data_IF_289918367967
#
_entry.id   IF_289918367967
#
_cell.length_a   1.000
_cell.length_b   1.000
_cell.length_c   1.000
_cell.angle_alpha   90.00
_cell.angle_beta   90.00
_cell.angle_gamma   90.00
#
_symmetry.space_group_name_H-M   'P 1'
#
loop_
_entity.id
_entity.type
_entity.pdbx_description
1 polymer ?
#
# COMPACT_ATOMS: atom_id res chain seq x y z
N UNK A 1 13.75 -8.72 34.56
CA UNK A 1 13.96 -9.02 33.54
C UNK A 1 14.93 -9.34 32.95
N UNK A 2 15.29 -10.88 32.18
CA UNK A 2 16.66 -11.22 31.84
C UNK A 2 17.34 -10.88 31.06
N UNK A 3 18.94 -11.59 30.99
CA UNK A 3 19.80 -10.62 30.29
C UNK A 3 19.36 -10.90 28.52
N UNK A 4 18.87 -12.06 28.38
CA UNK A 4 18.46 -12.13 27.05
C UNK A 4 16.85 -11.20 26.77
N UNK A 5 16.18 -11.14 27.58
CA UNK A 5 15.47 -9.97 27.61
C UNK A 5 16.04 -8.97 27.06
N UNK A 6 17.07 -8.32 27.71
CA UNK A 6 17.52 -6.96 27.53
C UNK A 6 18.37 -6.98 26.16
N UNK A 7 18.75 -8.18 25.59
CA UNK A 7 19.56 -8.21 24.50
C UNK A 7 18.02 -8.57 23.35
N UNK A 8 17.33 -8.61 23.24
CA UNK A 8 16.00 -8.83 22.44
C UNK A 8 15.28 -7.78 22.35
N UNK A 9 15.54 -6.61 23.02
CA UNK A 9 14.89 -5.78 23.51
C UNK A 9 15.09 -4.41 22.78
N UNK A 10 17.00 -4.68 23.21
CA UNK A 10 17.97 -3.90 22.34
C UNK A 10 18.18 -4.26 20.84
N UNK A 11 18.07 -5.20 20.66
CA UNK A 11 17.98 -5.45 19.15
C UNK A 11 16.89 -4.86 18.18
N UNK A 12 15.29 -5.22 18.96
CA UNK A 12 14.25 -5.02 17.74
C UNK A 12 13.76 -3.23 18.50
N UNK A 13 14.30 -2.67 19.23
CA UNK A 13 13.99 -1.65 19.95
C UNK A 13 13.03 -0.75 18.78
N UNK A 14 14.17 -0.91 17.50
CA UNK A 14 13.16 0.26 16.29
C UNK A 14 11.64 -0.38 15.75
N UNK A 15 12.10 -2.01 15.83
CA UNK A 15 10.56 -2.29 15.08
C UNK A 15 9.53 -2.05 16.46
N UNK A 16 10.01 -2.67 17.75
CA UNK A 16 8.58 -2.50 18.57
C UNK A 16 8.30 -0.45 18.85
N UNK A 17 9.03 0.13 18.48
CA UNK A 17 8.71 1.61 18.82
C UNK A 17 7.85 1.96 17.37
N UNK A 18 8.47 1.50 16.57
CA UNK A 18 7.26 1.99 15.43
C UNK A 18 5.95 1.07 15.14
N UNK A 19 5.97 0.07 15.79
CA UNK A 19 4.72 -1.20 16.07
C UNK A 19 4.13 -0.07 17.12
N UNK A 20 4.76 0.32 18.16
CA UNK A 20 3.60 0.75 19.30
C UNK A 20 3.22 2.00 18.66
N UNK A 21 3.63 2.69 18.04
CA UNK A 21 3.54 4.34 17.53
C UNK A 21 2.31 3.86 16.48
N UNK A 22 2.62 2.62 15.25
CA UNK A 22 1.21 2.66 14.32
C UNK A 22 0.02 1.75 15.03
N UNK A 23 0.37 1.33 16.40
CA UNK A 23 -1.09 0.74 17.19
C UNK A 23 -1.91 1.12 18.20
N UNK A 24 -0.92 2.22 18.88
CA UNK A 24 -1.17 3.29 19.09
C UNK A 24 -2.60 4.42 18.24
N UNK A 25 -2.26 4.78 17.22
CA UNK A 25 -2.70 5.15 16.03
C UNK A 25 -3.67 4.39 15.30
N UNK A 26 -3.82 3.09 15.44
CA UNK A 26 -5.00 2.41 15.00
C UNK A 26 -5.82 2.15 16.28
N UNK A 27 -5.76 2.09 17.56
CA UNK A 27 -6.55 2.48 19.05
C UNK A 27 -7.24 3.59 18.76
N UNK A 28 -6.42 5.03 18.60
CA UNK A 28 -7.38 6.01 18.99
C UNK A 28 -8.11 6.11 17.62
N UNK A 29 -8.24 5.44 16.07
CA UNK A 29 -9.15 6.10 15.46
C UNK A 29 -10.02 4.59 14.59
N UNK A 30 -9.36 3.54 15.10
CA UNK A 30 -10.72 2.62 14.53
C UNK A 30 -12.29 2.13 14.70
N UNK A 31 -12.62 2.72 13.67
CA UNK A 31 -13.75 2.58 13.17
C UNK A 31 -14.70 1.25 14.08
N UNK A 32 -15.59 1.48 14.56
CA UNK A 32 -16.81 0.23 15.14
C UNK A 32 -17.29 -0.44 14.11
N UNK A 33 -17.41 -0.49 12.80
CA UNK A 33 -17.92 -1.09 12.01
C UNK A 33 -17.20 -1.08 10.72
N UNK A 34 -16.95 -2.03 10.08
CA UNK A 34 -16.95 -2.29 8.86
C UNK A 34 -17.52 -1.22 8.14
N UNK A 35 -16.37 -0.74 6.97
CA UNK A 35 -17.70 0.21 5.54
C UNK A 35 -18.56 -0.38 4.90
N UNK A 36 -19.82 -0.18 4.71
CA UNK A 36 -20.65 -0.92 4.05
C UNK A 36 -20.82 -0.96 2.41
N UNK A 37 -19.52 0.09 1.82
CA UNK A 37 -18.81 -0.24 0.83
C UNK A 37 -18.10 -1.60 0.42
N UNK A 38 -17.37 -1.91 1.54
CA UNK A 38 -16.19 -2.89 1.51
C UNK A 38 -16.64 -4.41 2.11
N UNK A 39 -17.79 -3.92 2.81
CA UNK A 39 -18.30 -5.32 4.17
C UNK A 39 -18.69 -6.74 3.21
N UNK A 40 -19.48 -6.53 2.08
CA UNK A 40 -19.68 -7.52 1.09
C UNK A 40 -18.98 -8.64 1.06
N UNK A 41 -18.03 -7.99 0.01
CA UNK A 41 -16.98 -9.48 -0.58
C UNK A 41 -16.08 -10.06 0.39
N UNK A 42 -16.66 -9.91 1.82
CA UNK A 42 -16.62 -10.42 2.97
C UNK A 42 -17.20 -11.91 3.29
N UNK A 43 -18.38 -11.81 2.78
CA UNK A 43 -19.28 -13.29 2.97
C UNK A 43 -19.36 -13.98 1.43
N UNK A 44 -18.47 -13.00 0.33
CA UNK A 44 -18.33 -13.79 -0.90
C UNK A 44 -17.24 -14.59 -1.00
N UNK A 45 -17.65 -15.75 -1.98
CA UNK A 45 -16.39 -16.78 -1.94
C UNK A 45 -16.69 -17.56 -3.05
N UNK A 46 -15.43 -18.49 -3.24
CA UNK A 46 -15.35 -19.30 -5.02
C UNK A 46 -16.57 -20.22 -5.07
N UNK A 47 -17.22 -20.31 -4.39
CA UNK A 47 -18.52 -20.99 -4.64
C UNK A 47 -19.34 -20.64 -5.43
N UNK A 48 -19.52 -18.97 -5.33
CA UNK A 48 -19.96 -18.00 -6.37
C UNK A 48 -19.64 -17.78 -8.09
N UNK A 49 -18.72 -19.16 -8.16
CA UNK A 49 -18.01 -18.65 -9.26
C UNK A 49 -16.75 -18.21 -9.01
N UNK A 50 -15.88 -18.11 -10.43
CA UNK A 50 -14.70 -17.58 -10.26
C UNK A 50 -14.11 -15.98 -10.57
N UNK A 51 -13.82 -15.63 -9.63
CA UNK A 51 -13.41 -13.56 -9.66
C UNK A 51 -12.29 -13.18 -8.74
N UNK A 52 -11.89 -11.82 -9.44
CA UNK A 52 -11.24 -11.39 -7.96
C UNK A 52 -11.99 -10.98 -7.03
N UNK A 53 -11.69 -10.51 -5.54
CA UNK A 53 -12.14 -10.23 -4.74
C UNK A 53 -12.62 -11.56 -3.64
N UNK A 54 -13.05 -12.60 -4.63
CA UNK A 54 -13.12 -14.12 -3.39
C UNK A 54 -12.54 -14.98 -2.77
N UNK A 55 -11.31 -14.08 -3.00
CA UNK A 55 -10.38 -15.10 -2.36
C UNK A 55 -10.14 -14.91 -0.25
N UNK A 56 -10.63 -13.86 -0.11
CA UNK A 56 -10.96 -13.17 1.51
C UNK A 56 -11.83 -13.88 2.02
N UNK A 57 -13.12 -13.74 1.34
CA UNK A 57 -13.96 -14.57 1.61
C UNK A 57 -14.52 -15.79 1.90
N UNK A 58 -13.43 -16.44 1.03
CA UNK A 58 -12.99 -17.96 0.75
C UNK A 58 -12.11 -18.35 2.11
N UNK A 59 -11.58 -17.85 2.36
CA UNK A 59 -10.64 -17.93 3.53
C UNK A 59 -11.57 -17.93 4.87
N UNK A 60 -12.85 -16.92 4.30
CA UNK A 60 -13.53 -16.89 6.13
C UNK A 60 -14.83 -17.73 5.98
N UNK A 61 -15.01 -18.51 5.21
CA UNK A 61 -15.96 -19.24 4.51
C UNK A 61 -15.44 -20.42 5.46
N UNK A 62 -14.23 -20.72 5.25
CA UNK A 62 -13.32 -22.43 6.16
C UNK A 62 -13.50 -22.05 7.38
N UNK A 63 -13.73 -21.16 7.93
CA UNK A 63 -13.76 -20.77 9.53
C UNK A 63 -15.22 -20.53 9.82
N UNK A 64 -16.23 -20.17 9.11
CA UNK A 64 -17.54 -19.70 9.01
C UNK A 64 -18.18 -20.26 7.87
N UNK A 65 -18.59 -21.22 7.73
CA UNK A 65 -19.76 -22.20 6.33
C UNK A 65 -20.71 -21.83 6.50
N UNK A 66 -21.77 -21.77 7.47
CA UNK A 66 -22.87 -21.30 6.81
C UNK A 66 -23.05 -19.72 7.64
N UNK A 67 -22.44 -18.85 8.43
CA UNK A 67 -22.78 -17.73 8.15
C UNK A 67 -22.11 -17.05 9.06
N UNK A 68 -21.53 -15.79 8.60
CA UNK A 68 -20.39 -14.99 9.11
C UNK A 68 -21.20 -13.77 9.74
N UNK A 69 -20.64 -13.79 10.91
CA UNK A 69 -21.19 -12.31 11.98
C UNK A 69 -20.52 -11.59 11.62
N UNK A 70 -20.82 -10.65 11.72
CA UNK A 70 -20.57 -9.32 11.21
C UNK A 70 -19.16 -8.50 12.19
N UNK A 71 -19.87 -9.21 13.64
CA UNK A 71 -18.44 -9.43 14.66
C UNK A 71 -17.34 -9.97 14.54
N UNK A 72 -17.52 -10.83 13.99
CA UNK A 72 -16.01 -12.19 13.39
C UNK A 72 -15.55 -11.89 12.40
N UNK A 73 -16.57 -10.66 11.30
CA UNK A 73 -15.62 -10.59 9.97
C UNK A 73 -14.65 -9.40 10.46
N UNK A 74 -15.63 -8.12 11.77
CA UNK A 74 -14.59 -6.91 12.23
C UNK A 74 -13.49 -7.87 12.72
N UNK A 75 -13.51 -8.29 13.88
CA UNK A 75 -12.21 -9.44 14.24
C UNK A 75 -11.28 -9.64 13.30
N UNK A 76 -12.01 -10.42 12.25
CA UNK A 76 -10.63 -10.99 11.27
C UNK A 76 -9.91 -9.41 10.41
N UNK A 77 -10.14 -8.52 10.40
CA UNK A 77 -10.24 -7.54 9.80
C UNK A 77 -9.36 -6.96 10.69
N UNK A 78 -9.36 -6.51 11.91
CA UNK A 78 -8.53 -5.79 13.26
C UNK A 78 -7.60 -6.77 13.07
N UNK A 79 -7.43 -8.02 13.60
CA UNK A 79 -6.19 -8.73 13.58
C UNK A 79 -5.42 -8.81 12.27
N UNK A 80 -5.81 -8.75 11.44
CA UNK A 80 -5.08 -8.85 10.02
C UNK A 80 -4.77 -7.45 10.20
N UNK A 81 -5.20 -6.28 10.28
CA UNK A 81 -4.47 -4.92 10.75
C UNK A 81 -3.33 -4.68 11.55
N UNK A 82 -3.50 -5.54 12.79
CA UNK A 82 -2.60 -5.58 13.56
C UNK A 82 -1.23 -6.66 12.97
N UNK A 83 -1.78 -7.62 12.38
CA UNK A 83 -0.16 -8.53 11.19
C UNK A 83 0.50 -7.32 10.36
N UNK A 84 -0.69 -6.67 9.81
CA UNK A 84 0.09 -5.70 8.81
C UNK A 84 1.19 -4.72 9.36
N UNK A 85 0.75 -4.14 10.57
CA UNK A 85 1.71 -3.17 11.23
C UNK A 85 2.81 -3.81 11.85
N UNK A 86 2.63 -5.63 12.42
CA UNK A 86 3.76 -5.74 13.08
C UNK A 86 4.64 -6.20 11.42
N UNK A 87 4.30 -6.56 10.58
CA UNK A 87 5.49 -6.56 9.36
C UNK A 87 5.88 -5.63 8.54
N UNK A 88 4.90 -4.32 9.09
CA UNK A 88 5.38 -2.99 8.13
C UNK A 88 6.38 -2.70 9.26
N UNK A 89 6.14 -2.97 10.49
CA UNK A 89 7.44 -2.29 11.47
C UNK A 89 8.32 -3.03 11.63
N UNK A 90 8.56 -4.54 11.17
CA UNK A 90 9.22 -5.70 11.12
C UNK A 90 10.37 -4.55 9.92
N UNK A 91 9.54 -4.25 8.84
CA UNK A 91 10.31 -4.01 7.54
C UNK A 91 10.98 -3.02 7.55
N UNK A 92 10.91 -1.61 8.26
CA UNK A 92 10.90 -0.41 8.11
C UNK A 92 12.19 -0.11 9.51
N UNK A 93 12.20 -1.02 10.86
CA UNK A 93 13.15 -1.08 11.79
C UNK A 93 13.99 -2.00 11.71
N UNK A 94 13.86 -2.94 10.62
CA UNK A 94 14.92 -4.06 10.49
C UNK A 94 15.82 -2.81 8.84
N UNK A 95 15.08 -2.51 8.23
CA UNK A 95 15.89 -1.73 7.15
C UNK A 95 16.97 -0.52 7.91
N UNK A 96 16.45 0.32 9.04
CA UNK A 96 17.05 1.23 10.02
C UNK A 96 18.33 0.22 10.63
N UNK A 97 17.97 -0.72 11.14
CA UNK A 97 18.95 -1.49 12.16
C UNK A 97 19.86 -2.09 10.97
N UNK A 98 20.08 -2.48 9.79
CA UNK A 98 20.59 -2.68 8.87
C UNK A 98 21.91 -1.81 8.74
N UNK A 99 20.91 -0.27 8.77
CA UNK A 99 22.04 1.09 8.38
C UNK A 99 22.57 1.47 9.97
N UNK A 100 22.77 0.30 11.55
CA UNK A 100 22.99 1.81 12.02
C UNK A 100 24.73 2.07 12.38
N UNK A 101 24.67 3.30 12.92
CA UNK A 101 26.39 3.60 12.62
C UNK A 101 26.32 4.45 11.24
N UNK A 102 25.96 4.44 10.33
CA UNK A 102 25.97 4.79 8.90
C UNK A 102 25.21 6.43 8.88
N UNK A 103 25.68 6.84 8.37
CA UNK A 103 25.14 8.36 8.11
C UNK A 103 23.72 8.10 7.34
N UNK A 104 23.73 7.54 6.48
CA UNK A 104 22.30 7.29 5.47
C UNK A 104 21.37 6.76 6.26
N UNK A 105 21.41 5.93 7.61
CA UNK A 105 20.45 5.97 8.92
C UNK A 105 19.79 7.36 8.86
N UNK A 106 20.20 8.09 8.99
CA UNK A 106 19.25 9.53 9.49
C UNK A 106 18.44 9.91 8.21
N UNK A 107 19.05 9.98 7.19
CA UNK A 107 18.28 10.11 5.92
C UNK A 107 17.24 9.21 5.64
N UNK A 108 17.67 7.81 5.89
CA UNK A 108 16.51 6.99 6.16
C UNK A 108 15.38 7.04 6.99
N UNK A 109 15.70 7.22 8.18
CA UNK A 109 14.59 7.81 9.28
C UNK A 109 13.98 9.13 8.99
N UNK A 110 14.50 9.82 8.17
CA UNK A 110 13.62 10.72 7.42
C UNK A 110 12.25 10.61 6.99
N UNK A 111 12.65 10.11 5.99
CA UNK A 111 12.22 9.12 4.81
C UNK A 111 10.59 8.50 5.48
N UNK A 112 11.08 7.70 6.29
CA UNK A 112 10.69 6.96 7.31
C UNK A 112 9.39 7.97 8.31
N UNK A 113 9.57 8.72 8.97
CA UNK A 113 9.15 9.70 9.57
C UNK A 113 8.24 10.56 8.92
N UNK A 114 8.25 10.91 7.76
CA UNK A 114 7.69 12.17 6.46
C UNK A 114 6.42 10.83 6.18
N UNK A 115 7.11 9.59 5.62
CA UNK A 115 6.14 9.00 4.72
C UNK A 115 4.94 8.39 6.17
N UNK A 116 5.24 7.93 7.81
CA UNK A 116 4.10 7.33 8.59
C UNK A 116 3.80 8.77 9.17
N UNK A 117 4.14 10.40 8.79
CA UNK A 117 3.33 11.09 9.43
C UNK A 117 2.44 11.31 8.08
N UNK A 118 2.45 11.23 7.11
CA UNK A 118 1.54 11.70 5.73
C UNK A 118 -0.32 11.47 5.48
N UNK A 119 -0.90 12.11 4.66
CA UNK A 119 -2.04 11.48 5.00
C UNK A 119 -2.16 10.31 4.41
N UNK A 120 -1.18 9.70 3.33
CA UNK A 120 -1.15 8.44 2.92
C UNK A 120 -0.55 7.52 4.00
N UNK A 121 -0.12 7.64 5.15
CA UNK A 121 0.65 6.58 5.82
C UNK A 121 -0.45 5.25 5.81
N UNK A 122 0.26 4.35 6.49
CA UNK A 122 -0.99 3.63 6.55
C UNK A 122 -2.12 3.30 7.03
N UNK A 123 -1.94 4.34 8.12
CA UNK A 123 -3.29 5.06 8.63
C UNK A 123 -4.68 5.09 7.92
N UNK A 124 -4.44 5.62 6.48
CA UNK A 124 -5.18 5.82 6.16
C UNK A 124 -6.55 4.44 5.35
N UNK A 125 -5.93 3.32 6.09
CA UNK A 125 -6.66 1.80 5.96
C UNK A 125 -7.49 1.66 7.12
N UNK A 126 -7.30 2.38 8.05
CA UNK A 126 -7.97 2.20 9.60
C UNK A 126 -9.14 3.43 9.58
N UNK A 127 -9.25 4.01 8.02
CA UNK A 127 -10.02 5.25 8.43
C UNK A 127 -11.76 5.12 8.11
N UNK A 128 -12.82 5.69 8.66
CA UNK A 128 -14.24 4.85 8.21
C UNK A 128 -14.68 4.70 6.82
N UNK A 129 -13.99 5.30 5.58
CA UNK A 129 -14.38 4.95 4.55
C UNK A 129 -13.92 3.66 3.90
N UNK A 130 -12.43 3.29 4.66
CA UNK A 130 -11.35 2.99 4.03
C UNK A 130 -11.17 1.14 5.23
N UNK A 131 -12.07 1.21 6.33
CA UNK A 131 -12.34 0.08 7.03
C UNK A 131 -12.56 -1.27 6.64
N UNK A 132 -12.44 -2.34 6.09
CA UNK A 132 -12.42 -3.49 5.54
C UNK A 132 -11.71 -3.28 4.06
N UNK A 133 -10.60 -2.61 3.28
CA UNK A 133 -10.50 -2.42 2.35
C UNK A 133 -9.46 -3.50 1.94
N UNK A 134 -9.70 -4.46 0.83
CA UNK A 134 -8.89 -4.98 0.70
C UNK A 134 -7.18 -4.82 0.19
N UNK A 135 -7.05 -3.36 0.13
CA UNK A 135 -5.94 -2.44 0.03
C UNK A 135 -5.05 -3.53 1.08
N UNK A 136 -5.68 -3.50 2.50
CA UNK A 136 -4.74 -4.20 4.00
C UNK A 136 -3.92 -5.44 3.55
N UNK A 137 -4.80 -6.12 2.81
CA UNK A 137 -3.99 -7.62 2.38
C UNK A 137 -3.50 -7.52 1.45
N UNK A 138 -3.49 -6.67 0.50
CA UNK A 138 -2.49 -6.22 -0.54
C UNK A 138 -1.20 -5.80 0.18
N UNK A 139 -1.29 -5.18 0.99
CA UNK A 139 0.12 -4.34 1.29
C UNK A 139 0.55 -4.87 2.35
N UNK A 140 -0.49 -5.99 2.82
CA UNK A 140 0.34 -7.44 3.81
C UNK A 140 0.94 -8.11 3.21
N UNK A 141 0.47 -8.47 1.93
CA UNK A 141 1.43 -9.69 1.12
C UNK A 141 2.83 -8.85 0.20
N UNK A 142 2.33 -8.27 -0.06
CA UNK A 142 3.55 -6.86 -0.08
C UNK A 142 5.03 -7.10 0.52
N UNK A 143 4.19 -6.73 1.89
CA UNK A 143 5.53 -7.34 3.29
C UNK A 143 5.93 -8.11 3.11
N UNK A 144 5.15 -9.34 3.11
CA UNK A 144 5.79 -10.79 3.21
C UNK A 144 6.32 -11.54 1.76
N UNK A 145 6.60 -10.72 0.93
CA UNK A 145 6.93 -10.68 -0.63
C UNK A 145 8.78 -9.66 -0.19
N UNK A 146 8.87 -8.82 0.64
CA UNK A 146 9.55 -8.07 0.93
C UNK A 146 10.79 -9.01 2.00
N UNK A 147 9.97 -9.37 3.28
CA UNK A 147 10.46 -10.25 3.88
C UNK A 147 11.15 -11.39 3.58
N UNK A 148 10.63 -12.40 2.64
CA UNK A 148 10.65 -13.40 1.70
C UNK A 148 12.07 -13.20 0.94
N UNK A 149 12.48 -11.96 0.23
CA UNK A 149 13.65 -11.50 -0.44
C UNK A 149 14.83 -10.82 0.28
N UNK A 150 14.53 -10.51 1.87
CA UNK A 150 15.56 -10.31 2.54
C UNK A 150 15.88 -11.37 3.10
N UNK A 151 15.09 -12.05 3.54
CA UNK A 151 15.22 -13.87 4.21
C UNK A 151 16.47 -14.77 3.73
N UNK A 152 15.53 -14.57 2.33
CA UNK A 152 15.77 -16.14 1.47
C UNK A 152 16.83 -15.74 0.61
N UNK A 153 17.80 -16.36 0.63
CA UNK A 153 19.41 -16.08 -0.61
C UNK A 153 19.29 -16.31 -1.54
N UNK A 154 18.52 -18.04 -2.17
CA UNK A 154 17.90 -18.52 -3.14
C UNK A 154 17.28 -17.51 -4.21
N UNK A 155 17.88 -17.41 -5.42
CA UNK A 155 17.04 -16.32 -6.14
C UNK A 155 15.82 -16.80 -6.98
N UNK A 156 15.60 -18.18 -7.25
CA UNK A 156 15.17 -19.45 -7.24
C UNK A 156 13.64 -19.17 -6.60
N UNK A 157 14.30 -19.21 -5.34
CA UNK A 157 13.05 -19.23 -4.42
C UNK A 157 12.30 -18.13 -4.08
N UNK A 158 13.25 -17.11 -4.34
CA UNK A 158 12.68 -15.73 -4.10
C UNK A 158 11.59 -15.41 -5.43
N UNK A 159 12.38 -16.04 -6.39
CA UNK A 159 11.46 -15.46 -8.32
C UNK A 159 9.52 -16.25 -8.09
N UNK A 160 9.72 -17.45 -7.57
CA UNK A 160 8.85 -18.04 -7.43
C UNK A 160 8.01 -18.07 -6.37
N UNK A 161 8.22 -17.35 -5.13
CA UNK A 161 8.10 -16.83 -4.14
C UNK A 161 6.49 -15.67 -4.79
N UNK A 162 7.62 -14.68 -5.37
CA UNK A 162 7.15 -13.86 -5.97
C UNK A 162 5.95 -13.65 -6.78
N UNK A 163 6.03 -14.38 -7.64
CA UNK A 163 5.27 -15.16 -8.84
C UNK A 163 3.84 -15.75 -7.73
N UNK A 164 3.69 -16.56 -7.03
CA UNK A 164 2.92 -17.28 -6.26
C UNK A 164 1.80 -16.17 -5.32
N UNK A 165 2.70 -14.88 -4.60
CA UNK A 165 2.21 -14.02 -3.60
C UNK A 165 1.66 -13.02 -4.58
N UNK A 166 2.11 -12.88 -6.33
CA UNK A 166 1.76 -11.66 -6.61
C UNK A 166 0.24 -12.70 -7.23
N UNK A 167 0.09 -13.88 -7.78
CA UNK A 167 -0.96 -14.33 -8.10
C UNK A 167 -2.19 -14.83 -6.68
N UNK A 168 -1.96 -14.66 -5.38
CA UNK A 168 -2.46 -14.81 -4.37
C UNK A 168 -3.36 -13.25 -4.37
N UNK A 169 -2.40 -11.88 -4.70
CA UNK A 169 -2.55 -10.66 -4.67
C UNK A 169 -3.89 -10.14 -5.63
N UNK A 170 -3.58 -10.68 -6.74
CA UNK A 170 -4.50 -10.40 -7.53
C UNK A 170 -6.01 -11.27 -7.31
N UNK A 171 -5.74 -12.22 -6.85
CA UNK A 171 -6.72 -13.35 -6.45
C UNK A 171 -7.92 -12.21 -5.50
N UNK A 172 -7.05 -11.49 -4.62
CA UNK A 172 -7.80 -10.90 -3.52
C UNK A 172 -8.38 -9.64 -4.43
N UNK A 173 -7.48 -8.94 -5.08
CA UNK A 173 -7.73 -7.80 -5.72
C UNK A 173 -7.14 -7.45 -7.03
N UNK A 174 -7.93 -7.36 -8.06
CA UNK A 174 -6.72 -6.87 -9.80
C UNK A 174 -6.46 -5.41 -9.76
N UNK A 175 -6.81 -4.57 -9.22
CA UNK A 175 -5.81 -3.18 -8.82
C UNK A 175 -4.81 -3.59 -8.14
N UNK A 176 -3.95 -4.58 -7.56
CA UNK A 176 -2.81 -4.92 -7.10
C UNK A 176 -1.85 -4.47 -8.30
N UNK A 177 -2.01 -4.96 -9.43
CA UNK A 177 -1.14 -4.78 -10.16
C UNK A 177 -0.95 -3.09 -10.99
N UNK A 178 -2.00 -2.39 -10.65
CA UNK A 178 -1.49 -1.15 -10.64
C UNK A 178 -1.45 -0.24 -9.48
N UNK A 179 -1.38 -0.54 -8.09
CA UNK A 179 -1.50 -0.48 -7.17
C UNK A 179 -0.07 -0.96 -6.12
N UNK A 180 0.06 -2.00 -6.28
CA UNK A 180 1.24 -2.27 -5.45
C UNK A 180 2.28 -3.45 -6.00
N UNK A 181 2.08 -3.60 -7.49
CA UNK A 181 2.84 -4.14 -8.35
C UNK A 181 4.36 -3.21 -8.48
N UNK A 182 3.99 -2.03 -8.56
CA UNK A 182 5.68 -1.54 -8.60
C UNK A 182 7.10 -2.04 -7.65
N UNK A 183 6.29 -2.24 -6.79
CA UNK A 183 7.01 -2.91 -5.57
C UNK A 183 7.70 -4.22 -5.68
N UNK A 184 6.58 -5.27 -6.25
CA UNK A 184 7.20 -6.41 -6.84
C UNK A 184 8.25 -6.41 -8.25
N UNK A 185 7.54 -5.15 -8.67
CA UNK A 185 9.02 -5.62 -9.85
C UNK A 185 10.29 -4.79 -9.80
N UNK A 186 10.22 -3.84 -8.70
CA UNK A 186 11.45 -3.51 -8.08
C UNK A 186 12.22 -5.22 -7.19
N UNK A 187 11.48 -6.04 -6.82
CA UNK A 187 11.87 -7.27 -6.07
C UNK A 187 12.33 -8.39 -7.16
N UNK A 188 11.54 -8.70 -8.42
CA UNK A 188 12.03 -8.97 -9.32
C UNK A 188 13.26 -8.70 -9.95
N UNK A 189 13.09 -7.10 -10.22
CA UNK A 189 14.33 -7.21 -10.93
C UNK A 189 16.00 -7.13 -9.78
N UNK A 190 15.80 -6.55 -9.17
CA UNK A 190 17.28 -6.70 -8.02
C UNK A 190 17.23 -8.17 -7.67
N UNK A 191 16.37 -8.62 -7.34
CA UNK A 191 16.76 -10.44 -7.80
C UNK A 191 17.18 -11.08 -8.64
N UNK A 192 16.70 -10.87 -9.99
CA UNK A 192 17.44 -11.49 -11.34
C UNK A 192 18.28 -11.01 -11.93
N UNK A 193 18.57 -9.50 -11.27
CA UNK A 193 19.87 -8.91 -11.99
C UNK A 193 21.60 -8.74 -10.53
N UNK A 194 20.69 -9.69 -9.52
CA UNK A 194 22.21 -10.19 -8.85
C UNK A 194 23.09 -10.68 -8.92
N UNK A 195 24.06 -9.89 -8.88
CA UNK A 195 25.83 -10.20 -9.20
C UNK A 195 26.27 -11.34 -9.43
N UNK A 196 26.43 -12.12 -10.52
CA UNK A 196 26.48 -13.16 -11.04
C UNK A 196 25.52 -14.31 -11.66
N UNK A 197 24.75 -13.83 -12.22
CA UNK A 197 23.29 -14.79 -12.56
C UNK A 197 23.59 -14.61 -13.96
N UNK A 198 22.89 -16.02 -15.43
CA UNK A 198 22.67 -16.14 -16.35
C UNK A 198 21.60 -15.33 -16.74
N UNK A 199 21.65 -15.61 -18.42
CA UNK A 199 20.04 -14.92 -18.81
C UNK A 199 18.74 -15.73 -18.20
N UNK A 200 18.99 -16.99 -17.45
CA UNK A 200 17.69 -17.30 -16.97
C UNK A 200 16.83 -16.94 -16.06
N UNK A 201 17.51 -16.72 -14.68
CA UNK A 201 16.54 -15.69 -14.02
C UNK A 201 15.67 -14.47 -14.39
N UNK A 202 16.78 -14.17 -15.28
CA UNK A 202 15.81 -12.59 -15.78
C UNK A 202 14.99 -12.93 -16.82
N UNK A 203 15.00 -13.99 -17.49
CA UNK A 203 13.73 -14.67 -17.95
C UNK A 203 12.46 -14.82 -17.53
N UNK A 204 13.06 -15.66 -16.13
CA UNK A 204 12.09 -16.07 -15.32
C UNK A 204 11.32 -15.25 -14.81
N UNK A 205 11.77 -13.82 -14.15
CA UNK A 205 11.44 -12.84 -13.88
C UNK A 205 10.17 -12.37 -15.27
N UNK A 206 10.97 -12.00 -16.63
CA UNK A 206 9.98 -11.45 -17.16
C UNK A 206 8.57 -11.96 -17.65
N UNK A 207 9.01 -13.79 -17.25
CA UNK A 207 7.60 -14.64 -17.79
C UNK A 207 6.75 -15.10 -16.09
N UNK A 208 7.35 -14.48 -15.02
CA UNK A 208 6.27 -14.33 -14.22
C UNK A 208 5.73 -13.26 -14.21
N UNK A 209 6.75 -12.38 -14.58
CA UNK A 209 5.91 -10.61 -14.46
C UNK A 209 4.33 -10.92 -15.56
N UNK A 210 4.69 -11.28 -16.69
CA UNK A 210 3.93 -11.20 -17.88
C UNK A 210 2.52 -12.44 -17.30
N UNK A 211 3.24 -13.35 -16.72
CA UNK A 211 1.69 -14.44 -16.21
C UNK A 211 1.28 -13.50 -14.73
N UNK A 212 1.21 -12.49 -14.46
CA UNK A 212 0.84 -12.11 -13.34
C UNK A 212 -0.26 -10.90 -13.93
N UNK A 213 0.27 -10.28 -15.35
CA UNK A 213 -0.34 -9.62 -16.19
C UNK A 213 -1.13 -10.00 -17.40
N UNK A 214 -1.44 -11.58 -17.30
CA UNK A 214 -2.39 -12.49 -17.48
C UNK A 214 -3.36 -12.53 -17.17
N UNK A 215 -3.30 -12.94 -15.46
CA UNK A 215 -4.11 -13.21 -14.58
C UNK A 215 -4.37 -11.83 -14.59
N UNK A 216 -4.20 -10.91 -14.21
CA UNK A 216 -4.89 -9.42 -14.00
C UNK A 216 -5.94 -9.43 -15.42
N UNK A 217 -5.48 -9.85 -16.87
CA UNK A 217 -6.42 -9.90 -17.48
C UNK A 217 -7.48 -10.64 -17.86
N UNK A 218 -7.17 -12.22 -17.11
CA UNK A 218 -8.47 -13.03 -16.73
C UNK A 218 -9.27 -12.40 -15.58
N UNK A 219 -8.58 -11.74 -14.87
CA UNK A 219 -9.74 -11.17 -14.14
C UNK A 219 -10.68 -9.54 -14.43
N UNK A 220 -10.19 -9.24 -15.08
CA UNK A 220 -10.76 -8.44 -15.69
C UNK A 220 -11.83 -8.40 -16.92
N UNK A 221 -11.47 -9.30 -17.42
CA UNK A 221 -12.14 -9.71 -19.02
C UNK A 221 -13.00 -11.01 -18.85
N UNK A 222 -12.75 -11.76 -18.51
CA UNK A 222 -13.65 -12.92 -18.88
C UNK A 222 -14.05 -13.55 -16.88
N UNK A 223 -13.51 -12.89 -16.04
CA UNK A 223 -13.96 -13.53 -14.30
C UNK A 223 -14.97 -13.42 -14.02
N UNK A 224 -16.08 -13.74 -13.98
CA UNK A 224 -17.49 -13.81 -13.20
C UNK A 224 -18.16 -14.64 -12.02
N UNK A 225 -19.24 -13.96 -11.55
CA UNK A 225 -19.62 -15.03 -10.98
C UNK A 225 -20.69 -15.50 -11.25
N UNK A 226 -21.08 -17.07 -11.02
CA UNK A 226 -22.37 -17.33 -11.43
C UNK A 226 -24.08 -17.11 -11.19
N UNK A 227 -23.92 -15.79 -11.20
CA UNK A 227 -25.36 -15.74 -10.04
C UNK A 227 -25.97 -14.42 -11.22
N UNK A 228 -27.28 -14.32 -11.81
CA UNK A 228 -28.01 -13.98 -12.34
C UNK A 228 -28.25 -12.38 -12.64
N UNK A 229 -28.53 -11.86 -10.65
CA UNK A 229 -28.91 -10.83 -10.77
C UNK A 229 -28.97 -9.97 -9.61
N UNK A 230 -27.93 -8.67 -9.42
CA UNK A 230 -28.09 -8.25 -7.85
C UNK A 230 -28.99 -8.41 -7.18
N UNK A 231 -30.39 -8.41 -6.86
CA UNK A 231 -31.15 -8.60 -5.80
C UNK A 231 -30.79 -10.28 -5.71
N UNK A 232 -31.02 -11.15 -6.50
CA UNK A 232 -30.70 -12.48 -5.77
C UNK A 232 -29.26 -12.55 -5.32
N UNK A 233 -28.61 -11.97 -5.44
CA UNK A 233 -27.00 -11.59 -4.78
C UNK A 233 -27.11 -11.27 -3.71
N UNK A 234 -28.02 -10.64 -3.46
CA UNK A 234 -27.70 -9.50 -1.75
C UNK A 234 -29.08 -10.32 -1.07
N UNK A 235 -29.82 -10.84 -1.85
CA UNK A 235 -30.31 -11.88 -1.04
C UNK A 235 -29.71 -13.34 -0.16
N UNK A 236 -29.11 -13.79 -1.49
CA UNK A 236 -27.84 -14.97 -1.04
C UNK A 236 -26.87 -13.99 0.31
N UNK A 237 -26.41 -13.02 -0.01
CA UNK A 237 -25.62 -13.08 1.06
C UNK A 237 -26.20 -12.58 2.21
N UNK A 238 -27.19 -11.20 2.37
CA UNK A 238 -28.38 -11.06 3.96
C UNK A 238 -28.79 -12.44 4.75
N UNK A 239 -28.77 -13.65 3.68
CA UNK A 239 -28.88 -14.98 4.45
C UNK A 239 -27.92 -15.61 4.80
N UNK A 240 -26.42 -15.46 4.74
CA UNK A 240 -25.20 -15.67 4.77
C UNK A 240 -24.47 -14.80 5.98
N UNK A 241 -24.47 -13.42 6.22
CA UNK A 241 -24.17 -12.96 7.39
C UNK A 241 -24.88 -11.48 7.48
N UNK A 242 -24.95 -10.83 8.70
CA UNK A 242 -25.06 -9.66 9.32
C UNK A 242 -24.69 -8.60 8.98
N UNK A 243 -23.56 -8.52 8.06
CA UNK A 243 -22.76 -7.43 7.63
C UNK A 243 -23.30 -6.34 6.60
N UNK A 244 -23.10 -5.54 6.89
CA UNK A 244 -23.69 -4.06 5.68
C UNK A 244 -23.71 -4.90 4.53
N UNK A 245 -24.76 -5.23 3.50
CA UNK A 245 -24.68 -4.79 2.09
C UNK A 245 -24.95 -4.39 1.22
N UNK A 246 -24.22 -3.70 0.43
CA UNK A 246 -24.37 -2.55 -0.09
C UNK A 246 -24.77 -2.91 -2.10
N UNK A 247 -25.89 -2.72 -2.14
CA UNK A 247 -26.57 -2.93 -3.38
C UNK A 247 -25.94 -2.24 -4.55
N UNK A 248 -25.97 -0.98 -4.35
CA UNK A 248 -24.84 -0.35 -5.42
C UNK A 248 -23.40 -0.77 -5.94
N UNK A 249 -22.81 -0.47 -4.57
CA UNK A 249 -21.52 -1.60 -4.86
C UNK A 249 -21.19 -2.64 -5.55
N UNK A 250 -22.15 -3.98 -5.31
CA UNK A 250 -22.42 -5.00 -6.11
C UNK A 250 -22.87 -4.51 -7.01
N UNK A 251 -24.11 -3.75 -7.67
CA UNK A 251 -24.24 -3.64 -8.95
C UNK A 251 -23.58 -2.93 -10.06
N UNK A 252 -22.28 -2.06 -9.30
CA UNK A 252 -20.96 -1.63 -10.26
C UNK A 252 -19.93 -2.49 -10.40
N UNK A 253 -20.08 -3.65 -9.68
CA UNK A 253 -18.77 -4.31 -9.81
C UNK A 253 -19.16 -5.83 -10.55
N UNK A 254 -20.47 -6.44 -10.39
CA UNK A 254 -20.59 -7.50 -11.23
C UNK A 254 -21.90 -7.27 -12.14
N UNK A 255 -22.54 -6.44 -12.25
CA UNK A 255 -23.66 -6.50 -12.88
C UNK A 255 -24.01 -4.99 -13.93
N UNK A 256 -23.49 -3.88 -13.71
CA UNK A 256 -23.01 -2.90 -14.66
C UNK A 256 -22.48 -2.81 -15.74
N UNK A 257 -23.08 -2.44 -16.85
CA UNK A 257 -21.99 -2.36 -17.71
C UNK A 257 -20.60 -1.37 -17.50
N UNK A 258 -19.88 -1.56 -17.97
CA UNK A 258 -18.60 -0.98 -18.31
C UNK A 258 -18.99 0.86 -18.41
N UNK A 259 -19.55 0.70 -19.93
CA UNK A 259 -20.02 1.81 -20.14
C UNK A 259 -20.78 2.37 -18.93
N UNK A 260 -22.02 2.26 -18.10
CA UNK A 260 -22.94 2.40 -17.21
C UNK A 260 -21.76 2.95 -16.01
N UNK A 261 -21.30 2.06 -15.73
CA UNK A 261 -20.01 2.53 -14.60
C UNK A 261 -18.70 3.45 -14.70
N UNK A 262 -18.58 3.79 -15.97
CA UNK A 262 -17.92 4.54 -16.69
C UNK A 262 -18.58 6.13 -16.42
N UNK A 263 -19.67 6.33 -16.97
CA UNK A 263 -20.74 7.08 -17.01
C UNK A 263 -21.03 7.87 -15.80
N UNK A 264 -21.69 7.03 -14.73
CA UNK A 264 -22.13 7.13 -13.21
C UNK A 264 -21.19 7.25 -12.61
N UNK A 265 -20.09 6.58 -12.12
CA UNK A 265 -18.89 6.50 -11.18
C UNK A 265 -17.99 7.60 -11.81
N UNK A 266 -17.24 7.85 -13.24
CA UNK A 266 -16.25 8.20 -13.43
C UNK A 266 -16.66 10.12 -14.25
N UNK A 267 -17.56 9.67 -15.09
CA UNK A 267 -17.60 11.22 -15.77
C UNK A 267 -18.58 11.96 -14.78
N UNK A 268 -19.00 11.80 -13.42
CA UNK A 268 -20.40 12.43 -13.00
C UNK A 268 -19.78 13.96 -12.32
N UNK A 269 -18.53 13.81 -12.10
CA UNK A 269 -18.18 15.04 -11.87
C UNK A 269 -16.56 15.49 -11.81
N UNK A 270 -15.97 15.03 -13.43
CA UNK A 270 -14.00 15.17 -13.48
C UNK A 270 -13.96 16.97 -12.48
N UNK A 271 -14.29 17.86 -13.25
CA UNK A 271 -14.52 19.17 -12.70
C UNK A 271 -13.07 19.49 -11.22
N UNK A 272 -14.63 18.74 -10.37
CA UNK A 272 -14.49 18.36 -9.09
C UNK A 272 -12.91 17.18 -8.40
N UNK A 273 -12.74 15.95 -9.55
CA UNK A 273 -11.78 15.33 -8.87
C UNK A 273 -10.28 15.77 -9.25
N UNK A 274 -10.59 16.73 -10.70
CA UNK A 274 -9.08 17.09 -11.45
C UNK A 274 -9.08 17.94 -10.26
N UNK A 275 -9.43 19.21 -9.56
CA UNK A 275 -9.36 20.20 -8.44
C UNK A 275 -9.12 19.67 -7.56
N UNK A 276 -9.46 18.54 -6.79
CA UNK A 276 -9.33 17.75 -5.51
C UNK A 276 -8.16 16.72 -6.00
N UNK A 277 -7.67 16.54 -6.99
CA UNK A 277 -6.29 16.16 -7.37
C UNK A 277 -4.80 17.31 -7.17
N UNK A 278 -5.65 18.00 -7.71
CA UNK A 278 -4.43 19.10 -7.41
C UNK A 278 -3.93 19.98 -6.42
N UNK A 279 -4.75 19.97 -5.45
CA UNK A 279 -5.13 20.33 -4.24
C UNK A 279 -4.11 19.16 -3.33
N UNK A 280 -4.41 18.12 -3.88
CA UNK A 280 -3.66 17.14 -3.15
C UNK A 280 -2.83 17.05 -3.48
N UNK A 281 -2.35 17.03 -4.77
CA UNK A 281 -0.63 17.35 -5.05
C UNK A 281 0.49 18.68 -4.03
N UNK A 282 -0.67 19.15 -4.06
CA UNK A 282 0.11 20.67 -3.35
C UNK A 282 0.20 20.39 -1.79
N UNK A 283 -0.68 19.47 -1.23
CA UNK A 283 -0.66 19.23 -0.41
C UNK A 283 0.51 18.22 0.31
N UNK A 284 0.77 17.23 -0.47
CA UNK A 284 1.74 16.16 -0.79
C UNK A 284 2.79 16.85 -1.32
N UNK A 285 3.21 18.19 -1.41
CA UNK A 285 4.32 18.79 -2.21
C UNK A 285 5.64 18.35 -1.66
N UNK A 286 5.83 18.16 -0.08
CA UNK A 286 6.85 18.20 0.64
C UNK A 286 7.03 16.75 0.43
N UNK A 287 6.75 15.41 0.22
CA UNK A 287 6.41 14.20 -0.32
C UNK A 287 7.25 14.35 -1.34
N UNK A 288 6.92 14.76 -2.84
CA UNK A 288 6.95 14.76 -3.73
C UNK A 288 8.16 15.56 -3.91
N UNK A 289 8.60 16.63 -3.17
CA UNK A 289 9.90 17.34 -3.43
C UNK A 289 10.63 16.52 -2.76
N UNK A 290 10.91 15.77 -1.51
CA UNK A 290 11.57 14.29 -1.43
C UNK A 290 12.07 13.50 -1.97
N UNK A 291 11.31 13.09 -2.80
CA UNK A 291 11.40 12.03 -3.33
C UNK A 291 11.85 12.16 -4.49
N UNK A 292 11.43 13.39 -5.63
CA UNK A 292 11.96 14.18 -6.41
C UNK A 292 13.96 14.29 -6.19
N UNK A 293 13.61 14.75 -4.90
CA UNK A 293 15.27 14.88 -4.46
C UNK A 293 15.67 13.57 -5.02
N UNK A 294 15.72 12.20 -3.89
CA UNK A 294 16.06 11.16 -3.76
C UNK A 294 16.11 10.84 -5.19
N UNK A 295 15.03 10.57 -6.12
CA UNK A 295 15.58 10.07 -7.33
C UNK A 295 16.52 10.46 -8.67
N UNK A 296 16.33 11.77 -8.43
CA UNK A 296 17.39 12.44 -9.04
C UNK A 296 18.73 12.12 -8.38
N UNK A 297 18.97 12.35 -7.14
CA UNK A 297 20.49 12.15 -6.63
C UNK A 297 20.38 10.49 -6.81
N UNK A 298 19.87 9.16 -6.96
CA UNK A 298 19.69 8.13 -7.17
C UNK A 298 20.65 7.61 -8.65
N UNK A 299 19.61 8.53 -9.67
CA UNK A 299 19.87 8.64 -11.18
C UNK A 299 21.51 8.64 -11.10
N UNK A 300 21.42 9.69 -10.72
CA UNK A 300 23.17 10.91 -10.58
C UNK A 300 24.45 9.50 -9.96
N UNK A 301 24.28 9.37 -8.74
CA UNK A 301 24.77 8.60 -8.28
C UNK A 301 25.27 7.06 -8.95
N UNK A 302 24.34 6.35 -9.50
CA UNK A 302 24.51 5.19 -10.42
C UNK A 302 25.30 5.14 -11.69
N UNK A 303 26.26 4.17 -11.88
CA UNK A 303 26.68 4.26 -12.98
C UNK A 303 25.91 4.27 -13.99
N UNK A 304 26.85 4.56 -15.51
CA UNK A 304 25.90 4.95 -16.60
C UNK A 304 25.07 3.39 -17.15
N UNK A 305 25.47 2.75 -16.79
CA UNK A 305 24.86 0.77 -17.06
C UNK A 305 24.07 0.73 -15.85
N UNK A 306 23.54 0.67 -15.41
CA UNK A 306 22.95 0.93 -13.81
C UNK A 306 22.19 1.54 -14.14
N UNK A 307 21.68 3.19 -14.58
CA UNK A 307 20.85 3.88 -14.18
C UNK A 307 19.62 3.67 -15.24
N UNK A 308 19.40 2.93 -16.35
CA UNK A 308 18.28 2.53 -16.91
C UNK A 308 17.45 1.24 -16.35
N UNK A 309 18.42 0.70 -15.21
CA UNK A 309 17.70 -0.12 -13.95
C UNK A 309 16.69 0.84 -13.07
N UNK A 310 17.47 1.88 -12.28
CA UNK A 310 16.50 2.63 -11.69
C UNK A 310 15.85 3.73 -12.34
N UNK A 311 15.72 4.14 -13.40
CA UNK A 311 14.74 4.70 -14.15
C UNK A 311 13.55 4.01 -14.30
N UNK A 312 13.91 2.67 -14.61
CA UNK A 312 12.69 1.79 -14.62
C UNK A 312 11.86 1.59 -12.91
N UNK A 313 12.58 1.09 -12.45
CA UNK A 313 12.29 1.39 -10.05
C UNK A 313 11.14 3.01 -10.76
N UNK A 314 11.80 3.84 -10.89
CA UNK A 314 10.96 5.37 -10.81
C UNK A 314 9.81 4.96 -12.07
N UNK A 315 9.51 4.35 -12.80
CA UNK A 315 8.63 4.29 -13.99
C UNK A 315 7.65 3.47 -13.99
N UNK A 316 7.83 2.45 -12.79
CA UNK A 316 6.81 1.31 -12.66
C UNK A 316 5.75 2.37 -11.98
N UNK A 317 6.09 3.25 -11.07
CA UNK A 317 4.94 3.99 -10.71
C UNK A 317 3.67 4.55 -11.46
N UNK A 318 4.22 4.60 -12.30
CA UNK A 318 3.42 5.06 -13.85
C UNK A 318 2.17 4.20 -13.81
N UNK A 319 2.82 2.45 -13.44
CA UNK A 319 1.37 1.87 -13.41
C UNK A 319 0.11 2.14 -12.89
N UNK A 320 -0.13 2.78 -12.06
CA UNK A 320 -1.21 3.53 -11.27
C UNK A 320 -2.20 4.94 -12.42
N UNK A 321 -1.47 5.21 -13.45
CA UNK A 321 -2.20 6.56 -14.01
C UNK A 321 -3.36 5.59 -14.87
N UNK A 322 -3.39 4.39 -14.96
CA UNK A 322 -4.47 3.75 -15.50
C UNK A 322 -5.57 3.66 -14.75
N UNK A 323 -5.62 3.67 -13.07
CA UNK A 323 -6.14 3.68 -12.31
C UNK A 323 -7.04 4.94 -12.00
N UNK A 324 -6.04 5.80 -12.04
CA UNK A 324 -6.62 7.66 -11.86
C UNK A 324 -7.84 7.81 -13.02
N UNK A 325 -7.58 7.42 -14.56
CA UNK A 325 -8.54 7.41 -15.35
C UNK A 325 -9.38 6.98 -15.34
N UNK A 326 -9.86 5.37 -14.73
CA UNK A 326 -10.73 4.46 -15.23
C UNK A 326 -11.61 4.25 -13.48
N UNK A 327 -11.49 4.85 -12.62
CA UNK A 327 -12.14 4.63 -11.88
C UNK A 327 -11.88 6.41 -10.61
N UNK A 328 -12.70 5.99 -9.47
CA UNK A 328 -12.83 7.22 -8.41
C UNK A 328 -12.03 7.46 -7.02
N UNK A 329 -11.54 5.88 -6.83
CA UNK A 329 -10.67 6.12 -5.06
C UNK A 329 -9.40 7.27 -5.10
N UNK A 330 -9.61 8.33 -5.71
CA UNK A 330 -7.95 9.07 -5.43
C UNK A 330 -7.51 8.69 -4.13
N UNK A 331 -7.91 8.90 -3.29
CA UNK A 331 -7.58 9.08 -2.18
C UNK A 331 -7.07 8.15 -1.39
N UNK A 332 -7.26 6.44 -2.09
CA UNK A 332 -6.61 5.45 -1.35
C UNK A 332 -5.19 5.34 -2.24
N UNK A 333 -5.65 5.80 -3.59
CA UNK A 333 -4.30 5.58 -4.51
C UNK A 333 -3.30 6.49 -4.34
N UNK A 334 -3.66 7.85 -3.73
CA UNK A 334 -2.81 8.50 -3.16
C UNK A 334 -1.90 7.41 -2.35
N UNK A 335 -2.41 6.96 -1.36
CA UNK A 335 -1.89 6.56 -0.12
C UNK A 335 -0.85 5.28 -0.80
N UNK A 336 -1.65 4.75 -1.70
CA UNK A 336 -0.88 3.65 -2.09
C UNK A 336 0.18 3.74 -3.12
N UNK A 337 0.18 4.68 -3.75
CA UNK A 337 1.63 5.35 -4.44
C UNK A 337 2.58 5.98 -3.35
N UNK A 338 2.10 6.77 -2.50
CA UNK A 338 3.32 7.20 -1.50
C UNK A 338 3.91 5.62 -0.84
N UNK A 339 3.08 5.02 -0.07
CA UNK A 339 4.14 3.92 0.54
C UNK A 339 4.81 2.93 -0.32
N UNK A 340 3.87 2.39 -1.84
CA UNK A 340 5.04 2.12 -2.49
C UNK A 340 6.38 2.40 -2.88
N UNK A 341 6.54 4.29 -2.97
CA UNK A 341 7.31 4.84 -3.39
C UNK A 341 8.69 4.58 -1.64
N UNK A 342 7.79 4.51 -0.43
CA UNK A 342 8.56 4.37 0.32
C UNK A 342 9.32 3.51 0.89
N UNK A 343 8.48 2.39 0.12
CA UNK A 343 8.93 1.00 1.16
C UNK A 343 10.12 0.55 -0.51
N UNK A 344 9.62 1.14 -1.76
CA UNK A 344 10.77 0.66 -2.21
C UNK A 344 12.41 1.00 -1.99
N UNK A 345 12.30 2.48 -1.60
CA UNK A 345 13.70 3.03 -1.04
C UNK A 345 14.04 2.63 0.36
N UNK A 346 13.08 2.28 1.24
CA UNK A 346 13.53 1.20 2.28
C UNK A 346 14.39 -0.09 1.78
N UNK A 347 13.77 -0.34 1.23
CA UNK A 347 14.12 -2.26 1.10
C UNK A 347 15.47 -1.85 0.02
N UNK A 348 15.64 -1.33 -0.97
CA UNK A 348 16.86 -0.81 -1.63
C UNK A 348 17.73 -0.34 -0.66
N UNK A 349 17.80 -0.07 0.45
CA UNK A 349 18.66 0.78 1.47
C UNK A 349 18.83 -0.58 2.45
N UNK A 350 18.03 -1.45 2.65
CA UNK A 350 18.23 -2.51 3.74
C UNK A 350 18.92 -3.29 2.81
N UNK A 351 18.86 -3.70 1.39
CA UNK A 351 19.93 -4.02 0.94
C UNK A 351 20.96 -3.91 0.31
N UNK A 352 21.73 -2.30 0.86
CA UNK A 352 22.34 -1.60 1.08
C UNK A 352 23.04 -1.18 -0.11
N UNK A 353 22.00 -0.77 -1.51
CA UNK A 353 21.61 -0.63 -2.45
C UNK A 353 22.83 0.86 -2.89
N UNK A 354 23.98 0.86 -3.20
CA UNK A 354 24.88 1.86 -3.01
C UNK A 354 24.53 3.27 -3.73
N UNK A 355 23.80 3.40 -4.93
CA UNK A 355 22.92 4.88 -5.41
C UNK A 355 21.96 5.26 -4.24
N UNK A 356 21.26 4.18 -3.93
CA UNK A 356 19.90 4.88 -2.51
C UNK A 356 20.75 5.27 -1.54
N UNK A 357 22.31 4.60 -0.85
CA UNK A 357 22.53 4.69 0.41
C UNK A 357 23.46 6.17 0.22
N UNK A 358 24.28 6.67 -0.70
CA UNK A 358 24.50 8.05 -1.41
C UNK A 358 23.58 9.46 -1.32
N UNK A 359 22.48 9.01 -2.00
CA UNK A 359 21.14 9.79 -2.10
C UNK A 359 21.18 10.08 -0.32
N UNK A 360 20.55 8.61 0.40
CA UNK A 360 20.16 9.24 1.72
C UNK A 360 21.41 9.98 2.63
N UNK A 361 22.63 9.64 2.27
CA UNK A 361 23.49 10.29 2.92
C UNK A 361 23.43 11.77 2.70
N UNK A 362 23.26 12.20 1.15
CA UNK A 362 23.19 13.69 0.84
C UNK A 362 21.79 14.01 1.52
N UNK A 363 20.43 13.51 1.54
CA UNK A 363 19.44 13.86 2.63
C UNK A 363 19.95 14.07 3.71
N UNK A 364 20.66 13.42 4.52
CA UNK A 364 20.81 13.37 5.95
C UNK A 364 21.47 14.57 6.26
N UNK A 365 22.86 15.02 4.91
CA UNK A 365 23.55 16.43 5.31
C UNK A 365 22.39 17.42 5.22
N UNK A 366 21.81 17.43 4.28
CA UNK A 366 20.88 18.42 3.96
C UNK A 366 20.01 18.78 5.43
N UNK A 367 19.20 17.47 5.70
CA UNK A 367 18.43 17.82 6.92
C UNK A 367 19.32 18.39 8.16
N UNK A 368 20.69 17.98 8.00
CA UNK A 368 21.84 18.83 9.34
C UNK A 368 21.73 20.07 9.04
N UNK A 369 21.90 20.92 7.74
CA UNK A 369 21.72 22.22 7.48
C UNK A 369 21.11 23.24 7.66
N UNK A 370 19.47 22.01 7.01
CA UNK A 370 18.46 23.02 7.32
C UNK A 370 17.26 22.14 8.15
N UNK A 371 17.95 22.02 8.99
CA UNK A 371 16.36 20.72 9.80
C UNK A 371 14.94 21.37 9.99
N UNK A 372 15.06 23.31 9.92
CA UNK A 372 13.75 23.34 10.48
C UNK A 372 12.78 23.38 8.75
N UNK A 373 13.59 23.17 7.67
CA UNK A 373 12.69 23.22 6.09
C UNK A 373 11.63 21.90 6.76
N UNK A 374 12.19 20.77 7.43
CA UNK A 374 12.05 19.26 7.24
C UNK A 374 11.16 18.77 8.64
N UNK A 375 11.16 19.86 9.66
CA UNK A 375 10.16 19.96 10.59
C UNK A 375 9.03 20.58 10.56
N UNK A 376 9.29 21.98 9.36
CA UNK A 376 7.72 22.17 8.79
C UNK A 376 6.80 21.28 8.02
N UNK A 377 7.74 20.26 7.29
CA UNK A 377 6.87 19.31 6.52
C UNK A 377 6.49 18.33 7.48
N UNK A 378 7.36 18.00 8.30
CA UNK A 378 6.80 17.19 9.38
C UNK A 378 4.96 17.66 10.00
N UNK A 379 5.41 19.12 10.81
CA UNK A 379 4.36 19.50 10.86
C UNK A 379 3.06 19.58 10.00
N UNK A 380 3.45 20.16 9.18
CA UNK A 380 2.87 20.24 7.96
C UNK A 380 2.14 18.74 7.44
N UNK A 381 2.83 17.43 7.19
CA UNK A 381 2.10 16.48 7.08
C UNK A 381 1.39 16.26 7.94
N UNK A 382 1.58 15.93 9.18
CA UNK A 382 1.65 15.63 10.37
C UNK A 382 -0.15 16.14 10.60
N UNK A 383 -0.29 17.22 10.32
CA UNK A 383 -1.29 17.92 10.61
C UNK A 383 -2.58 17.52 9.81
N UNK A 384 -2.05 17.19 8.74
CA UNK A 384 -3.23 17.06 7.67
C UNK A 384 -4.25 15.66 8.05
N UNK A 385 -4.99 15.56 7.40
CA UNK A 385 -6.49 14.64 7.73
C UNK A 385 -5.79 13.03 7.16
N UNK A 386 -6.14 12.02 7.53
CA UNK A 386 -5.89 10.72 6.39
C UNK A 386 -6.70 10.96 5.41
N UNK A 387 -6.25 9.99 3.90
CA UNK A 387 -7.18 9.48 3.12
C UNK A 387 -8.50 9.28 3.16
N UNK A 388 -9.12 9.71 2.84
CA UNK A 388 -10.36 8.97 2.58
C UNK A 388 -10.73 8.22 1.22
N UNK A 389 -11.81 7.47 1.08
CA UNK A 389 -11.85 6.64 0.00
C UNK A 389 -12.22 7.42 -1.27
N UNK A 390 -13.44 8.11 -1.94
CA UNK A 390 -13.42 8.86 -2.27
C UNK A 390 -13.31 10.69 -2.54
N UNK A 391 -13.33 11.07 -1.19
CA UNK A 391 -13.02 12.24 -0.89
C UNK A 391 -11.72 12.82 -0.20
N UNK A 392 -10.97 13.02 -1.19
CA UNK A 392 -9.95 13.89 -0.33
C UNK A 392 -10.04 15.21 0.45
N UNK A 393 -9.37 15.34 0.99
CA UNK A 393 -9.70 15.62 2.73
C UNK A 393 -10.68 16.79 2.20
N UNK A 394 -11.59 17.17 3.04
CA UNK A 394 -12.40 18.14 3.19
C UNK A 394 -11.77 19.61 3.45
N UNK A 395 -11.40 20.23 2.42
CA UNK A 395 -11.20 21.44 2.63
C UNK A 395 -11.42 22.56 3.25
N UNK A 396 -12.54 22.49 4.21
CA UNK A 396 -13.22 23.32 5.07
C UNK A 396 -12.06 22.83 6.36
N UNK A 397 -12.03 21.21 6.50
CA UNK A 397 -11.27 20.99 7.81
C UNK A 397 -9.70 21.24 7.39
N UNK A 398 -9.29 21.09 6.05
CA UNK A 398 -7.88 21.43 5.96
C UNK A 398 -7.63 23.30 6.52
N UNK A 399 -8.23 24.00 5.97
CA UNK A 399 -8.35 26.02 6.58
C UNK A 399 -8.86 25.97 8.58
N UNK A 400 -9.20 24.96 8.64
CA UNK A 400 -9.28 24.56 10.39
C UNK A 400 -8.57 24.32 10.88
N UNK A 401 -7.67 23.03 9.92
CA UNK A 401 -6.26 22.79 10.32
C UNK A 401 -5.01 23.96 10.79
N UNK A 402 -5.22 24.67 9.52
CA UNK A 402 -4.38 26.13 8.94
C UNK A 402 -4.72 27.05 10.28
N UNK A 403 -5.72 27.35 10.39
CA UNK A 403 -6.46 28.55 11.35
C UNK A 403 -6.16 28.15 12.70
N UNK A 404 -6.09 26.78 13.16
CA UNK A 404 -6.26 26.28 14.56
C UNK A 404 -4.77 26.07 15.05
N UNK A 405 -3.60 26.10 13.99
CA UNK A 405 -2.30 26.37 13.48
C UNK A 405 -1.79 27.98 14.21
N UNK A 406 -2.11 28.67 12.88
CA UNK A 406 -2.47 29.61 13.32
C UNK A 406 -2.95 30.56 14.73
N UNK A 407 -3.95 30.00 15.49
CA UNK A 407 -3.99 30.81 16.78
C UNK A 407 -2.95 29.60 18.20
N UNK A 408 -2.31 28.63 17.28
CA UNK A 408 -1.60 28.51 18.46
C UNK A 408 0.07 28.83 18.64
N UNK A 409 0.47 29.82 17.21
CA UNK A 409 1.06 30.17 16.76
C UNK A 409 1.47 31.97 17.20
N UNK A 410 0.28 32.55 17.12
CA UNK A 410 0.34 33.43 17.30
C UNK A 410 -1.35 34.08 18.11
#
# INVERSE_FOLDING_TARGET
MTKKAKQFLYTFHREILIFLLLFFTLLCRIPEELHGWNSAWYAMDYSLGFDSRLFIGSVLRLLYPGFLPAEAAWQFVFFSLILLLFLLSLVLGYSLRQLEGQRAEKGLLLVILLYLLSPGSPSYLWTSENMGRFDMYLLTVSLIAVICCILIRSVWLQLILLTILGLIALSIHQAFMFLFFPLFFTLYLKSALAKKQTLLPVLFAVSGMAGMAAAFLYFQLFSHIDITSCEELVSLLTARTDLPVNDIALNYEYFATTAQSFSELVLNQPGERIRYGLVTLLLLSPLAILYGFLWVRILKAAMKKDRPVYALFLLSHLCIVPAFLVAIDWGRWFGAFLTMQALQLVILAAKKDAPVLSALTSLADKFRRHPYIFFLAAVWMGSLHKFQATLLPDAPSFFYSLYALYRLVF
#
